data_IF_714376989427
#
_entry.id   IF_714376989427
#
_cell.length_a   1.000
_cell.length_b   1.000
_cell.length_c   1.000
_cell.angle_alpha   90.00
_cell.angle_beta   90.00
_cell.angle_gamma   90.00
#
_symmetry.space_group_name_H-M   'P 1'
#
loop_
_entity.id
_entity.type
_entity.pdbx_description
1 polymer ?
#
# COMPACT_ATOMS: atom_id res chain seq x y z
N UNK A 1 -25.46 -9.19 -24.40
CA UNK A 1 -24.68 -10.01 -23.68
C UNK A 1 -23.41 -10.40 -24.92
N UNK A 2 -21.89 -9.59 -24.56
CA UNK A 2 -21.27 -9.59 -25.34
C UNK A 2 -19.88 -9.79 -24.50
N UNK A 3 -18.96 -10.67 -24.59
CA UNK A 3 -17.72 -10.60 -23.81
C UNK A 3 -16.89 -9.36 -24.22
N UNK A 4 -16.72 -8.58 -23.65
CA UNK A 4 -15.55 -7.62 -23.72
C UNK A 4 -14.02 -8.25 -24.08
N UNK A 5 -13.45 -8.31 -25.16
CA UNK A 5 -12.53 -8.82 -25.78
C UNK A 5 -11.86 -7.57 -25.78
N UNK A 6 -11.10 -6.39 -25.52
CA UNK A 6 -10.80 -5.18 -25.49
C UNK A 6 -9.38 -5.57 -26.42
N UNK A 7 -9.52 -5.87 -27.47
CA UNK A 7 -7.83 -5.59 -28.26
C UNK A 7 -7.85 -4.12 -28.74
N UNK A 8 -7.21 -3.53 -28.24
CA UNK A 8 -6.90 -1.97 -28.61
C UNK A 8 -5.72 -2.20 -29.54
N UNK A 9 -6.57 -1.56 -30.60
CA UNK A 9 -6.48 -1.58 -31.77
C UNK A 9 -5.00 -0.29 -31.46
N UNK A 10 -3.84 -0.59 -31.67
CA UNK A 10 -2.88 0.15 -31.25
C UNK A 10 -2.84 1.00 -32.76
N UNK A 11 -4.16 2.15 -32.91
CA UNK A 11 -3.62 3.44 -33.79
C UNK A 11 -2.87 4.05 -33.39
N UNK A 12 -1.56 3.87 -33.75
CA UNK A 12 -0.41 5.16 -33.58
C UNK A 12 -0.78 6.33 -34.30
N UNK A 13 -1.86 7.35 -33.73
CA UNK A 13 -1.86 8.44 -34.64
C UNK A 13 -0.39 9.46 -34.48
N UNK A 14 0.24 9.14 -35.52
CA UNK A 14 1.54 10.16 -35.13
C UNK A 14 1.05 11.69 -35.92
N UNK A 15 0.71 12.04 -34.53
CA UNK A 15 1.09 13.38 -34.32
C UNK A 15 1.79 13.83 -33.65
N UNK A 16 3.34 14.60 -33.71
CA UNK A 16 4.09 15.00 -32.75
C UNK A 16 5.27 14.08 -33.34
N UNK A 17 6.53 14.62 -33.23
CA UNK A 17 8.10 14.44 -33.27
C UNK A 17 8.35 13.72 -32.27
N UNK A 18 8.72 12.00 -32.13
CA UNK A 18 9.57 11.29 -31.62
C UNK A 18 9.09 9.72 -31.22
N UNK A 19 8.96 8.63 -32.01
CA UNK A 19 8.94 7.28 -31.63
C UNK A 19 9.56 6.85 -33.04
N UNK A 20 11.29 6.33 -32.91
CA UNK A 20 11.93 5.50 -33.57
C UNK A 20 11.53 3.77 -33.27
N UNK A 21 10.42 3.25 -33.73
CA UNK A 21 10.41 1.77 -33.67
C UNK A 21 11.58 1.14 -34.92
N UNK A 22 12.72 0.17 -34.80
CA UNK A 22 13.71 -0.35 -35.78
C UNK A 22 13.06 -1.55 -36.34
N UNK A 23 11.89 -1.71 -36.78
CA UNK A 23 11.56 -2.80 -37.38
C UNK A 23 12.51 -3.29 -38.66
N UNK A 24 13.37 -4.47 -38.64
CA UNK A 24 14.10 -4.71 -39.42
C UNK A 24 13.96 -4.46 -40.86
N UNK A 25 12.88 -4.90 -41.34
CA UNK A 25 12.43 -4.57 -42.48
C UNK A 25 10.97 -4.43 -42.73
N UNK A 26 10.09 -2.76 -42.49
CA UNK A 26 9.11 -2.59 -43.03
C UNK A 26 8.60 -1.74 -43.97
N UNK A 27 7.87 -2.78 -45.22
CA UNK A 27 7.54 -1.88 -46.14
C UNK A 27 6.48 -1.23 -46.19
N UNK A 28 6.24 -0.02 -45.61
CA UNK A 28 5.42 0.85 -45.69
C UNK A 28 4.99 1.99 -47.03
N UNK A 29 3.37 0.89 -47.73
CA UNK A 29 3.33 1.83 -48.90
C UNK A 29 2.24 2.76 -47.86
N UNK A 30 2.41 4.50 -48.27
CA UNK A 30 1.42 4.89 -48.01
C UNK A 30 0.27 5.15 -49.01
N UNK A 31 -0.94 5.20 -49.00
CA UNK A 31 -1.90 5.44 -50.43
C UNK A 31 -2.60 6.37 -49.62
N UNK A 32 -2.51 7.95 -50.71
CA UNK A 32 -3.26 9.01 -50.52
C UNK A 32 -2.73 10.22 -50.59
N UNK A 33 -2.69 11.15 -51.74
CA UNK A 33 -2.50 12.22 -51.71
C UNK A 33 -3.88 12.87 -51.48
N UNK A 34 -4.61 13.41 -50.44
CA UNK A 34 -5.66 14.04 -50.76
C UNK A 34 -4.93 15.16 -48.98
N UNK A 35 -4.93 16.59 -49.61
CA UNK A 35 -4.01 17.67 -48.96
C UNK A 35 -5.07 18.77 -48.07
N UNK A 36 -6.19 17.99 -47.79
CA UNK A 36 -7.07 18.60 -46.50
C UNK A 36 -7.64 17.77 -45.50
N UNK A 37 -6.70 16.01 -45.06
CA UNK A 37 -6.50 15.48 -43.79
C UNK A 37 -5.38 14.99 -43.78
N UNK A 38 -4.20 15.46 -43.21
CA UNK A 38 -3.14 14.60 -42.68
C UNK A 38 -3.05 13.51 -42.49
N UNK A 39 -3.95 12.29 -42.79
CA UNK A 39 -3.70 11.15 -42.41
C UNK A 39 -3.73 10.25 -43.01
N UNK A 40 -2.39 9.62 -42.64
CA UNK A 40 -1.67 7.82 -43.44
C UNK A 40 -2.76 7.03 -42.90
N UNK A 41 -2.85 5.77 -43.50
CA UNK A 41 -2.97 4.70 -42.42
C UNK A 41 -1.71 3.76 -42.83
N UNK A 42 -1.61 3.11 -41.99
CA UNK A 42 -0.46 2.27 -41.34
C UNK A 42 -0.94 1.04 -41.40
N UNK A 43 -0.47 -0.45 -42.17
CA UNK A 43 -0.99 -1.81 -41.48
C UNK A 43 -0.33 -2.72 -41.60
N UNK A 44 0.18 -3.93 -40.90
CA UNK A 44 1.07 -5.06 -40.52
C UNK A 44 0.88 -6.20 -41.65
N UNK A 45 1.42 -6.20 -42.49
CA UNK A 45 0.78 -6.98 -43.79
C UNK A 45 2.11 -8.44 -43.97
N UNK A 46 1.55 -9.24 -44.21
CA UNK A 46 2.24 -10.30 -44.42
C UNK A 46 3.07 -10.24 -45.53
N UNK A 47 4.56 -10.70 -45.42
CA UNK A 47 5.60 -10.13 -46.24
C UNK A 47 5.12 -10.32 -47.94
N UNK A 48 4.42 -11.33 -48.36
CA UNK A 48 4.33 -11.68 -49.63
C UNK A 48 2.44 -11.17 -50.12
N UNK A 49 2.10 -10.55 -49.08
CA UNK A 49 0.90 -9.94 -49.48
C UNK A 49 0.97 -9.29 -50.99
N UNK A 50 0.87 -9.58 -52.02
CA UNK A 50 0.38 -8.98 -53.11
C UNK A 50 -0.43 -8.01 -53.63
N UNK A 51 -2.07 -8.08 -52.67
CA UNK A 51 -3.26 -7.53 -53.31
C UNK A 51 -3.04 -6.44 -52.09
N UNK A 52 -1.96 -5.81 -51.92
CA UNK A 52 -1.85 -4.57 -51.15
C UNK A 52 -2.00 -3.40 -51.83
N UNK A 53 -1.81 -3.18 -53.48
CA UNK A 53 -1.55 -2.03 -53.96
C UNK A 53 -2.73 -2.40 -55.14
N UNK A 54 -3.65 -2.94 -54.90
CA UNK A 54 -4.96 -2.62 -55.27
C UNK A 54 -6.02 -2.45 -54.51
N UNK A 55 -5.96 -2.47 -53.21
CA UNK A 55 -6.40 -1.54 -52.34
C UNK A 55 -6.91 -0.33 -52.23
N UNK A 56 -7.96 0.47 -52.19
CA UNK A 56 -8.35 2.04 -52.46
C UNK A 56 -8.92 2.20 -51.41
N UNK A 57 -7.55 2.90 -50.34
CA UNK A 57 -8.22 3.60 -49.01
C UNK A 57 -8.94 4.99 -49.49
N UNK A 58 -8.94 5.03 -50.32
CA UNK A 58 -9.90 6.94 -50.76
C UNK A 58 -11.34 6.16 -50.67
N UNK A 59 -12.04 5.37 -50.20
CA UNK A 59 -13.29 4.96 -50.88
C UNK A 59 -13.59 3.84 -49.23
N UNK A 60 -14.51 4.89 -48.40
CA UNK A 60 -14.43 4.25 -47.03
C UNK A 60 -16.10 3.57 -47.28
N UNK A 61 -15.89 2.56 -48.21
CA UNK A 61 -17.22 2.06 -48.75
C UNK A 61 -17.23 0.76 -49.16
N UNK A 62 -15.73 0.58 -49.11
CA UNK A 62 -14.76 -0.81 -49.04
C UNK A 62 -14.40 -1.15 -47.96
N UNK A 63 -14.92 -2.94 -47.51
CA UNK A 63 -14.28 -3.88 -46.70
C UNK A 63 -13.28 -4.73 -47.43
N UNK A 64 -12.10 -4.68 -46.76
CA UNK A 64 -10.61 -5.43 -46.89
C UNK A 64 -10.21 -6.25 -45.87
N UNK A 65 -10.30 -7.45 -46.18
CA UNK A 65 -9.51 -8.50 -45.34
C UNK A 65 -8.06 -8.39 -45.69
N UNK A 66 -7.35 -8.37 -44.79
CA UNK A 66 -6.08 -8.14 -44.76
C UNK A 66 -5.55 -9.15 -43.72
N UNK A 67 -4.70 -10.08 -44.24
CA UNK A 67 -3.72 -11.26 -42.78
C UNK A 67 -2.83 -9.92 -42.85
N UNK A 68 -3.28 -9.71 -41.04
CA UNK A 68 -2.15 -9.40 -40.33
C UNK A 68 -1.50 -10.38 -39.58
N UNK A 69 -0.08 -10.07 -39.91
CA UNK A 69 1.47 -10.64 -38.95
C UNK A 69 0.60 -10.58 -37.63
N UNK A 70 0.52 -11.52 -36.72
CA UNK A 70 0.27 -12.15 -35.15
C UNK A 70 1.55 -12.71 -34.62
N UNK A 71 2.35 -13.40 -35.77
CA UNK A 71 3.42 -13.96 -35.15
C UNK A 71 4.99 -13.01 -35.17
N UNK A 72 5.45 -12.72 -34.66
CA UNK A 72 6.88 -12.26 -34.99
C UNK A 72 8.32 -13.12 -33.92
N UNK A 73 9.40 -12.49 -34.29
CA UNK A 73 10.21 -13.10 -33.03
C UNK A 73 11.55 -11.89 -33.85
N UNK A 74 12.40 -11.77 -32.47
CA UNK A 74 13.79 -11.34 -32.53
C UNK A 74 15.05 -11.90 -33.40
N UNK A 75 15.63 -11.35 -33.75
CA UNK A 75 16.65 -12.10 -34.73
C UNK A 75 16.44 -13.09 -35.06
N UNK A 76 17.77 -14.05 -35.56
CA UNK A 76 17.30 -15.72 -36.28
C UNK A 76 18.23 -16.75 -35.18
N UNK A 77 18.26 -16.41 -33.77
CA UNK A 77 18.94 -16.84 -32.86
C UNK A 77 17.64 -17.42 -31.67
N UNK A 78 18.47 -18.66 -30.88
CA UNK A 78 17.79 -18.84 -30.00
C UNK A 78 18.10 -17.60 -28.58
N UNK A 79 17.28 -17.67 -27.47
CA UNK A 79 18.05 -17.56 -26.05
C UNK A 79 18.98 -17.18 -25.48
N UNK A 80 19.61 -18.40 -25.51
CA UNK A 80 20.80 -19.16 -25.16
C UNK A 80 21.65 -18.62 -25.66
N UNK A 81 21.77 -18.36 -26.99
CA UNK A 81 23.00 -16.91 -28.32
C UNK A 81 22.52 -15.67 -28.01
N UNK A 82 21.66 -15.40 -27.65
CA UNK A 82 20.65 -14.25 -27.50
C UNK A 82 21.76 -13.16 -26.60
N UNK A 83 21.42 -13.91 -25.28
CA UNK A 83 22.39 -13.34 -24.36
C UNK A 83 23.72 -13.47 -24.19
N UNK A 84 23.92 -14.41 -24.95
CA UNK A 84 25.39 -14.13 -25.19
C UNK A 84 25.92 -13.16 -25.71
N UNK A 85 24.93 -12.48 -26.93
CA UNK A 85 25.50 -11.07 -27.10
C UNK A 85 24.38 -10.07 -26.59
N UNK A 86 25.44 -9.40 -25.45
CA UNK A 86 24.80 -8.40 -25.13
C UNK A 86 24.70 -7.04 -26.03
N UNK A 87 25.29 -6.84 -26.69
CA UNK A 87 24.86 -5.58 -27.73
C UNK A 87 23.92 -5.97 -28.54
N UNK A 88 23.41 -6.88 -29.20
CA UNK A 88 22.15 -7.68 -30.62
C UNK A 88 21.05 -7.74 -29.12
N UNK A 89 21.29 -7.86 -27.69
CA UNK A 89 20.08 -8.32 -26.68
C UNK A 89 19.04 -7.10 -26.31
N UNK A 90 18.14 -7.33 -26.71
CA UNK A 90 16.94 -6.19 -26.64
C UNK A 90 15.76 -5.89 -25.98
N UNK A 91 16.33 -7.17 -24.77
CA UNK A 91 15.06 -7.39 -23.86
C UNK A 91 15.76 -6.50 -22.33
N UNK A 92 14.55 -5.80 -22.01
CA UNK A 92 14.80 -5.11 -21.22
C UNK A 92 14.75 -5.01 -20.33
N UNK A 93 14.76 -4.74 -18.46
CA UNK A 93 14.91 -4.88 -17.18
C UNK A 93 13.70 -5.26 -16.67
N UNK A 94 13.53 -6.69 -15.70
CA UNK A 94 12.28 -7.50 -15.19
C UNK A 94 11.98 -8.13 -16.46
N UNK A 95 12.54 -8.31 -17.45
CA UNK A 95 12.05 -9.65 -18.57
C UNK A 95 13.01 -10.72 -18.33
N UNK A 96 12.17 -11.76 -18.65
CA UNK A 96 13.22 -12.98 -19.51
C UNK A 96 13.10 -13.38 -20.91
N UNK A 97 13.94 -14.19 -21.65
CA UNK A 97 14.20 -14.55 -23.29
C UNK A 97 12.96 -15.71 -23.19
N UNK A 98 12.19 -15.69 -23.81
CA UNK A 98 11.67 -17.00 -24.12
C UNK A 98 11.94 -17.83 -25.76
N UNK A 99 12.22 -18.41 -25.98
CA UNK A 99 12.51 -19.34 -27.88
C UNK A 99 11.14 -18.80 -28.55
N UNK A 100 11.30 -18.87 -29.35
CA UNK A 100 9.60 -18.76 -30.79
C UNK A 100 10.32 -19.71 -31.62
N UNK A 101 9.55 -20.48 -31.44
CA UNK A 101 8.93 -21.29 -32.62
C UNK A 101 7.45 -21.02 -33.27
N UNK A 102 7.53 -21.25 -34.75
CA UNK A 102 8.07 -22.24 -35.82
C UNK A 102 9.61 -21.32 -36.66
N UNK A 103 9.33 -19.85 -36.30
CA UNK A 103 10.46 -19.22 -36.66
C UNK A 103 11.39 -19.00 -35.38
N UNK A 104 12.71 -19.21 -36.05
CA UNK A 104 14.15 -19.27 -35.24
C UNK A 104 14.20 -17.73 -34.46
N UNK A 105 14.20 -17.65 -33.59
CA UNK A 105 13.93 -16.75 -32.90
C UNK A 105 13.41 -16.48 -31.40
N UNK A 106 13.93 -15.42 -31.13
CA UNK A 106 13.08 -15.24 -29.50
C UNK A 106 12.50 -13.87 -28.77
N UNK A 107 11.48 -14.21 -28.19
CA UNK A 107 10.86 -12.93 -27.59
C UNK A 107 11.47 -12.54 -26.39
N UNK A 108 11.11 -11.27 -25.71
CA UNK A 108 11.30 -11.20 -24.72
C UNK A 108 9.83 -11.15 -23.67
N UNK A 109 9.57 -11.42 -22.39
CA UNK A 109 8.19 -11.40 -21.37
C UNK A 109 8.87 -10.65 -20.25
N UNK A 110 7.62 -10.33 -20.17
CA UNK A 110 7.93 -9.50 -18.31
C UNK A 110 8.04 -10.77 -17.39
N UNK A 111 8.77 -10.74 -16.01
CA UNK A 111 8.96 -11.77 -15.44
C UNK A 111 7.86 -11.91 -14.47
N UNK A 112 7.27 -13.00 -13.96
CA UNK A 112 6.17 -13.02 -13.03
C UNK A 112 5.86 -12.09 -11.72
N UNK A 113 5.00 -11.14 -11.72
CA UNK A 113 4.49 -10.22 -11.10
C UNK A 113 4.89 -8.62 -11.44
N UNK A 114 5.27 -8.59 -12.84
CA UNK A 114 5.38 -7.41 -13.15
C UNK A 114 4.86 -7.60 -14.81
N UNK A 115 4.97 -6.04 -15.14
CA UNK A 115 3.79 -5.95 -16.36
C UNK A 115 4.43 -4.92 -17.02
N UNK A 116 3.92 -4.58 -18.71
CA UNK A 116 4.35 -3.42 -19.21
C UNK A 116 4.75 -4.46 -20.66
N UNK A 117 5.81 -2.88 -21.76
CA UNK A 117 6.14 -4.03 -23.10
C UNK A 117 8.42 -3.63 -22.56
N UNK A 118 8.30 -5.22 -22.76
CA UNK A 118 9.12 -5.54 -21.86
C UNK A 118 10.45 -5.42 -23.66
N UNK A 119 10.17 -4.53 -24.06
CA UNK A 119 11.30 -3.73 -25.29
C UNK A 119 11.32 -2.55 -25.21
N UNK A 120 11.06 -1.62 -23.90
CA UNK A 120 11.56 -0.29 -23.61
C UNK A 120 12.36 -0.25 -22.36
N UNK A 121 12.64 0.89 -22.59
CA UNK A 121 13.94 1.77 -21.63
C UNK A 121 13.46 1.53 -20.13
N UNK A 122 11.63 1.59 -19.75
CA UNK A 122 11.32 1.41 -18.88
C UNK A 122 10.27 -0.03 -18.50
N UNK A 123 11.20 -0.90 -18.86
CA UNK A 123 10.69 -1.91 -19.69
C UNK A 123 9.26 -2.71 -18.92
N UNK A 124 9.56 -4.03 -17.82
CA UNK A 124 8.41 -4.54 -16.95
C UNK A 124 8.45 -3.65 -15.78
N UNK A 125 7.63 -3.20 -15.23
CA UNK A 125 7.09 -2.79 -13.81
C UNK A 125 6.57 -3.51 -13.04
N UNK A 126 6.87 -3.43 -11.86
CA UNK A 126 6.29 -4.55 -10.77
C UNK A 126 4.37 -4.31 -10.72
N UNK A 127 3.65 -5.09 -10.65
CA UNK A 127 2.35 -5.38 -10.62
C UNK A 127 2.17 -5.29 -9.25
N UNK A 128 1.52 -3.69 -8.95
CA UNK A 128 0.56 -3.99 -7.59
C UNK A 128 -0.53 -4.25 -7.39
N UNK A 129 -0.03 -5.49 -6.92
CA UNK A 129 -1.75 -6.55 -6.93
C UNK A 129 -2.31 -6.30 -5.68
N UNK A 130 -2.24 -5.19 -4.67
CA UNK A 130 -3.01 -4.57 -3.53
C UNK A 130 -3.24 -3.89 -4.12
N UNK A 131 -3.48 -2.91 -5.36
CA UNK A 131 -3.92 -1.62 -5.89
C UNK A 131 -5.72 -2.59 -5.91
N UNK A 132 -5.38 -3.72 -6.59
CA UNK A 132 -6.91 -4.17 -6.82
C UNK A 132 -7.70 -5.45 -5.95
N UNK A 133 -8.90 -5.53 -5.33
CA UNK A 133 -8.85 -6.47 -5.02
C UNK A 133 -8.84 -8.22 -5.82
N UNK A 134 -9.22 -7.51 -6.83
CA UNK A 134 -9.40 -9.10 -7.97
C UNK A 134 -7.66 -9.57 -8.44
N UNK A 135 -6.89 -8.95 -7.86
CA UNK A 135 -5.53 -9.03 -8.58
C UNK A 135 -4.75 -9.97 -7.44
N UNK A 136 -5.15 -10.25 -6.31
CA UNK A 136 -4.64 -10.98 -5.15
C UNK A 136 -5.84 -11.76 -4.65
N UNK A 137 -5.13 -12.81 -3.97
CA UNK A 137 -5.90 -13.97 -3.20
C UNK A 137 -5.53 -13.88 -1.40
N UNK A 138 -5.20 -13.20 -0.82
CA UNK A 138 -5.12 -12.17 0.21
C UNK A 138 -6.82 -12.95 1.02
N UNK A 139 -6.63 -13.94 1.86
CA UNK A 139 -7.86 -14.06 3.03
C UNK A 139 -8.58 -13.15 3.44
N UNK A 140 -10.06 -13.39 3.89
CA UNK A 140 -10.70 -12.01 4.51
C UNK A 140 -10.33 -11.92 5.92
N UNK A 141 -10.01 -10.71 6.57
CA UNK A 141 -9.64 -9.76 7.43
C UNK A 141 -8.05 -10.23 7.50
N UNK A 142 -7.59 -9.60 6.30
CA UNK A 142 -5.94 -9.57 6.19
C UNK A 142 -5.66 -8.03 5.29
N UNK A 143 -4.73 -7.92 5.50
CA UNK A 143 -3.75 -6.55 5.13
C UNK A 143 -3.04 -7.04 4.03
N UNK A 144 -3.22 -6.73 2.65
CA UNK A 144 -2.00 -6.65 1.32
C UNK A 144 -1.00 -5.83 1.32
N UNK A 145 0.11 -6.28 1.29
CA UNK A 145 1.24 -5.33 1.28
C UNK A 145 2.33 -5.61 -0.19
N UNK A 146 2.38 -5.12 -0.74
CA UNK A 146 2.55 -5.16 -2.37
C UNK A 146 4.08 -4.78 -1.95
N UNK A 147 5.09 -6.46 -2.79
CA UNK A 147 6.67 -6.75 -2.56
C UNK A 147 6.70 -6.56 -4.49
N UNK A 148 7.92 -6.03 -4.62
CA UNK A 148 8.49 -6.63 -5.70
C UNK A 148 8.59 -7.61 -6.39
N UNK A 149 7.85 -7.93 -7.47
CA UNK A 149 7.31 -9.10 -8.33
C UNK A 149 6.07 -10.02 -7.48
N UNK A 150 5.42 -9.63 -6.08
CA UNK A 150 4.38 -10.13 -5.39
C UNK A 150 4.03 -9.04 -4.51
N UNK A 151 3.29 -10.19 -3.82
CA UNK A 151 2.33 -9.46 -2.83
C UNK A 151 2.11 -10.35 -1.55
N UNK A 152 2.29 -10.16 -0.36
CA UNK A 152 1.76 -10.70 1.24
C UNK A 152 0.63 -10.43 1.64
N UNK A 153 0.13 -11.46 2.33
CA UNK A 153 -1.18 -10.75 2.44
C UNK A 153 -0.98 -10.70 4.66
N UNK A 154 -1.25 -10.44 5.75
CA UNK A 154 -0.96 -10.07 6.67
C UNK A 154 -2.10 -10.28 7.52
N UNK A 155 -2.22 -10.64 8.80
CA UNK A 155 -3.20 -10.45 9.92
C UNK A 155 -3.85 -9.18 10.18
N UNK A 156 -4.82 -8.96 10.00
CA UNK A 156 -5.19 -7.85 10.71
C UNK A 156 -5.35 -7.21 12.58
N UNK A 157 -4.09 -6.98 12.64
CA UNK A 157 -3.87 -6.91 14.75
C UNK A 157 -4.70 -5.77 14.75
N UNK A 158 -5.45 -5.48 14.20
CA UNK A 158 -6.40 -3.96 14.79
C UNK A 158 -6.85 -4.80 16.33
N UNK A 159 -6.43 -5.02 16.77
CA UNK A 159 -7.12 -5.89 18.15
C UNK A 159 -5.98 -5.96 19.39
N UNK A 160 -4.46 -5.05 18.77
CA UNK A 160 -3.15 -5.67 19.79
C UNK A 160 -3.22 -4.48 20.69
N UNK A 161 -4.08 -2.83 20.26
CA UNK A 161 -3.98 -1.45 20.93
C UNK A 161 -4.76 -1.16 22.24
N UNK A 162 -5.41 -2.20 22.32
CA UNK A 162 -6.35 -2.25 23.57
C UNK A 162 -5.61 -3.01 24.69
N UNK A 163 -4.91 -4.08 24.92
CA UNK A 163 -4.44 -4.64 25.85
C UNK A 163 -3.04 -3.59 26.42
N UNK A 164 -2.76 -2.79 26.30
CA UNK A 164 -1.29 -1.86 26.85
C UNK A 164 -2.02 -0.22 27.53
N UNK A 165 -3.32 -0.17 27.46
CA UNK A 165 -3.43 0.77 28.06
C UNK A 165 -4.33 1.11 29.53
N UNK A 166 -4.06 -0.23 30.03
CA UNK A 166 -4.57 -0.53 31.26
C UNK A 166 -3.60 -0.86 32.37
N UNK A 167 -2.12 -0.64 31.81
CA UNK A 167 -1.07 -0.73 33.06
C UNK A 167 -0.54 1.16 33.29
N UNK A 168 -0.47 1.73 32.24
CA UNK A 168 -0.61 3.13 32.43
C UNK A 168 -1.45 4.12 33.55
N UNK A 169 -3.12 3.51 33.36
CA UNK A 169 -3.98 4.00 33.95
C UNK A 169 -3.75 3.92 35.55
N UNK A 170 -3.65 2.26 35.41
CA UNK A 170 -3.42 1.43 37.39
C UNK A 170 -2.83 2.04 37.90
N UNK A 171 -1.68 2.51 37.69
CA UNK A 171 -0.62 3.13 38.52
C UNK A 171 -0.41 4.41 38.81
N UNK A 172 -1.52 5.32 37.80
CA UNK A 172 -1.79 6.67 38.41
C UNK A 172 -3.04 6.89 39.30
N UNK A 173 -3.91 5.75 38.98
CA UNK A 173 -5.44 5.84 40.25
C UNK A 173 -5.04 5.47 41.25
N UNK A 174 -4.01 4.24 41.51
CA UNK A 174 -3.22 3.56 43.07
C UNK A 174 -2.24 4.88 43.82
N UNK A 175 -1.63 5.24 43.01
CA UNK A 175 -1.25 6.52 43.56
C UNK A 175 -2.19 7.86 44.48
N UNK A 176 -2.85 8.26 43.90
CA UNK A 176 -3.83 8.84 43.71
C UNK A 176 -4.81 8.42 45.13
N UNK A 177 -5.58 7.17 45.13
CA UNK A 177 -5.57 6.56 46.11
C UNK A 177 -5.16 6.56 47.53
N UNK A 178 -3.49 6.21 47.11
CA UNK A 178 -2.58 6.15 48.62
C UNK A 178 -2.41 7.67 49.25
N UNK A 179 -2.04 8.56 48.29
CA UNK A 179 -2.33 10.06 49.13
C UNK A 179 -3.01 10.42 49.75
N UNK A 180 -4.57 10.24 49.31
CA UNK A 180 -5.68 10.65 49.27
C UNK A 180 -5.98 9.88 51.25
N UNK A 181 -5.48 8.22 51.17
CA UNK A 181 -5.75 7.85 52.36
C UNK A 181 -4.71 8.82 53.10
N UNK A 182 -3.34 8.73 52.70
CA UNK A 182 -2.40 9.73 53.42
C UNK A 182 -2.68 11.08 54.18
N UNK A 183 -3.50 11.31 53.41
CA UNK A 183 -4.03 13.00 53.78
C UNK A 183 -5.20 12.58 54.84
N UNK A 184 -5.82 11.76 54.44
CA UNK A 184 -7.19 11.51 55.25
C UNK A 184 -6.68 11.22 57.18
N UNK A 185 -5.46 9.89 56.74
CA UNK A 185 -5.36 9.82 58.11
C UNK A 185 -4.62 10.70 58.65
N UNK A 186 -3.73 10.78 57.88
CA UNK A 186 -2.84 12.65 58.72
C UNK A 186 -3.86 13.35 59.54
N UNK A 187 -5.10 14.23 58.80
CA UNK A 187 -5.98 14.91 59.21
C UNK A 187 -6.71 14.48 60.40
N UNK A 188 -6.79 12.64 60.47
CA UNK A 188 -7.85 12.33 61.51
C UNK A 188 -6.75 12.08 62.71
N UNK A 189 -5.53 11.99 62.53
CA UNK A 189 -4.95 11.86 63.29
C UNK A 189 -4.38 13.25 64.03
N UNK A 190 -4.40 14.33 63.59
CA UNK A 190 -4.63 15.97 63.66
C UNK A 190 -5.21 16.31 64.76
N UNK A 191 -6.64 16.04 64.08
CA UNK A 191 -8.30 16.15 65.19
C UNK A 191 -7.90 15.46 66.37
N UNK A 192 -7.43 14.25 66.32
CA UNK A 192 -7.50 13.08 67.71
C UNK A 192 -6.07 13.95 68.88
N UNK A 193 -5.56 14.62 68.27
CA UNK A 193 -4.47 14.75 68.82
C UNK A 193 -4.80 16.38 69.79
N UNK A 194 -5.06 17.25 68.50
CA UNK A 194 -6.03 18.60 69.20
C UNK A 194 -7.10 18.48 70.08
N UNK A 195 -8.15 17.37 70.23
CA UNK A 195 -8.64 16.85 71.26
C UNK A 195 -8.36 16.47 72.69
N UNK A 196 -6.70 15.60 72.34
CA UNK A 196 -5.94 14.89 73.71
C UNK A 196 -5.44 16.27 74.37
N UNK A 197 -4.85 17.73 73.32
CA UNK A 197 -4.27 18.90 73.99
C UNK A 197 -5.61 19.86 74.53
N UNK A 198 -6.19 19.48 74.17
CA UNK A 198 -8.13 20.22 75.04
C UNK A 198 -8.33 19.54 76.34
N UNK A 199 -8.48 18.20 76.08
CA UNK A 199 -8.75 17.61 77.47
C UNK A 199 -7.15 17.65 78.52
N UNK A 200 -6.29 17.77 78.06
CA UNK A 200 -5.36 17.58 79.30
C UNK A 200 -5.30 19.30 79.97
N UNK A 201 -5.14 20.66 79.00
CA UNK A 201 -5.21 21.96 79.08
C UNK A 201 -6.89 22.04 80.11
N UNK A 202 -7.59 21.00 79.70
CA UNK A 202 -9.20 20.92 80.54
C UNK A 202 -8.65 20.59 82.18
N UNK A 203 -8.38 19.25 81.91
CA UNK A 203 -7.61 18.72 83.48
C UNK A 203 -6.43 19.56 84.13
N UNK A 204 -5.62 20.06 83.57
CA UNK A 204 -4.09 21.08 84.22
C UNK A 204 -5.27 22.36 84.71
N UNK A 205 -6.39 23.31 84.10
CA UNK A 205 -7.05 24.13 84.44
C UNK A 205 -8.07 24.31 86.00
N UNK A 206 -8.55 22.77 85.44
CA UNK A 206 -9.99 22.78 86.41
C UNK A 206 -9.77 21.58 87.61
N UNK A 207 -8.55 20.69 87.45
CA UNK A 207 -8.27 19.73 88.41
C UNK A 207 -8.22 20.07 89.53
N UNK A 208 -7.54 21.74 89.62
CA UNK A 208 -7.25 21.80 90.81
C UNK A 208 -8.81 22.32 91.84
N UNK A 209 -9.86 22.83 91.35
CA UNK A 209 -11.08 23.02 91.66
C UNK A 209 -11.92 22.12 92.47
N UNK A 210 -11.51 21.12 91.62
CA UNK A 210 -12.49 20.19 92.11
C UNK A 210 -11.91 19.83 93.87
N UNK A 211 -10.64 19.63 93.38
CA UNK A 211 -9.79 19.31 95.22
C UNK A 211 -9.92 20.47 95.95
N UNK A 212 -10.68 21.84 95.77
CA UNK A 212 -10.73 22.81 96.44
C UNK A 212 -12.37 22.51 96.80
N UNK A 213 -13.59 22.08 95.88
CA UNK A 213 -14.67 22.01 96.40
C UNK A 213 -14.68 21.12 97.29
N UNK A 214 -14.17 19.98 97.39
CA UNK A 214 -14.36 18.89 98.27
C UNK A 214 -13.72 19.23 99.98
N UNK A 215 -12.69 19.96 99.74
CA UNK A 215 -12.52 20.66 101.17
C UNK A 215 -13.11 21.61 101.48
N UNK A 216 -14.37 22.33 101.14
CA UNK A 216 -14.92 23.19 102.29
C UNK A 216 -16.41 22.26 102.42
N UNK A 217 -16.49 21.38 101.87
CA UNK A 217 -17.85 20.19 102.65
C UNK A 217 -17.45 19.46 103.83
N UNK A 218 -15.97 19.61 104.29
CA UNK A 218 -16.10 19.29 105.91
C UNK A 218 -15.57 19.82 106.70
N UNK A 219 -16.33 20.92 106.78
CA UNK A 219 -16.28 21.70 107.54
C UNK A 219 -17.41 21.88 108.04
N UNK A 220 -17.14 21.48 109.85
CA UNK A 220 -18.24 21.22 110.84
C UNK A 220 -18.73 22.61 111.25
N UNK A 221 -20.00 22.76 111.67
CA UNK A 221 -20.31 23.47 112.85
C UNK A 221 -20.80 23.02 114.04
N UNK A 222 -20.25 23.30 114.98
CA UNK A 222 -20.85 22.73 116.26
C UNK A 222 -21.18 24.26 116.91
N UNK A 223 -22.53 24.34 117.44
CA UNK A 223 -22.92 24.22 118.78
C UNK A 223 -24.19 25.04 119.02
#
# INVERSE_FOLDING_TARGET
MAPDHGFLLAFLVICSTSMLFQVAEVKAEASGKDWENQCAFFTFVEKDFLSFNKMKFSTCNESYVIPMIHEWAVGNTSCDKATESLDEYVCGHNTHCVDYYPVQGYRCECNNGYGGNPYLPQSCQDVDECSNPEDNNCPMETHCVNTKGSYFCLPNRTRMLELLTPLGTGLGVGLLILVAIGIWTWTKLKQIKEKQNEAEIFQEKWGSTTATADIVKQGKCTT
#
